data_IF_431990337887
#
_entry.id   IF_431990337887
#
_cell.length_a   1.000
_cell.length_b   1.000
_cell.length_c   1.000
_cell.angle_alpha   90.00
_cell.angle_beta   90.00
_cell.angle_gamma   90.00
#
_symmetry.space_group_name_H-M   'P 1'
#
loop_
_entity.id
_entity.type
_entity.pdbx_description
1 polymer ?
#
# COMPACT_ATOMS: atom_id res chain seq x y z
N UNK A 1 2.76 -15.88 -28.53
CA UNK A 1 3.49 -16.69 -28.16
C UNK A 1 4.74 -16.78 -29.04
N UNK A 2 5.88 -16.45 -28.41
CA UNK A 2 7.01 -16.23 -28.98
C UNK A 2 7.97 -17.62 -29.38
N UNK A 3 7.68 -18.12 -29.93
CA UNK A 3 8.67 -19.32 -30.62
C UNK A 3 10.23 -19.30 -30.28
N UNK A 4 10.16 -20.05 -29.24
CA UNK A 4 11.99 -20.41 -28.60
C UNK A 4 12.40 -21.08 -29.46
N UNK A 5 13.84 -20.49 -30.29
CA UNK A 5 14.48 -21.38 -31.42
C UNK A 5 15.56 -22.25 -30.82
N UNK A 6 15.84 -22.29 -29.74
CA UNK A 6 17.11 -23.22 -29.66
C UNK A 6 16.20 -24.71 -29.54
N UNK A 7 15.22 -25.37 -28.99
CA UNK A 7 14.30 -26.32 -28.91
C UNK A 7 14.34 -26.87 -30.28
N UNK A 8 13.99 -26.18 -31.18
CA UNK A 8 14.01 -26.84 -32.60
C UNK A 8 14.97 -27.01 -33.19
N UNK A 9 16.09 -26.25 -33.09
CA UNK A 9 17.56 -26.03 -33.53
C UNK A 9 18.30 -27.55 -32.85
N UNK A 10 18.00 -27.44 -31.22
CA UNK A 10 18.47 -28.96 -30.84
C UNK A 10 17.72 -30.21 -31.03
N UNK A 11 16.69 -30.13 -31.35
CA UNK A 11 16.08 -31.52 -32.10
C UNK A 11 16.57 -31.95 -32.84
N UNK A 12 17.18 -30.59 -34.30
CA UNK A 12 18.08 -31.04 -35.72
C UNK A 12 19.52 -31.72 -35.58
N UNK A 13 19.64 -30.93 -34.71
CA UNK A 13 21.35 -31.42 -33.96
C UNK A 13 21.06 -32.94 -33.35
N UNK A 14 20.61 -32.91 -32.80
CA UNK A 14 20.62 -34.34 -32.16
C UNK A 14 19.68 -35.74 -33.15
N UNK A 15 19.03 -35.29 -34.59
CA UNK A 15 19.20 -35.88 -35.52
C UNK A 15 20.24 -36.25 -36.10
N UNK A 16 20.78 -35.20 -36.24
CA UNK A 16 22.31 -34.96 -37.38
C UNK A 16 23.21 -35.72 -37.13
N UNK A 17 23.70 -35.87 -35.24
CA UNK A 17 24.13 -36.42 -34.53
C UNK A 17 24.12 -38.00 -34.93
N UNK A 18 22.87 -38.30 -34.69
CA UNK A 18 22.26 -40.05 -34.73
C UNK A 18 22.65 -40.40 -36.59
N UNK A 19 22.65 -39.21 -37.12
CA UNK A 19 22.89 -39.99 -38.72
C UNK A 19 23.99 -39.94 -38.87
N UNK A 20 24.76 -38.96 -38.21
CA UNK A 20 26.37 -39.03 -37.94
C UNK A 20 26.74 -40.25 -37.27
N UNK A 21 26.14 -40.67 -36.21
CA UNK A 21 26.95 -42.31 -35.62
C UNK A 21 26.30 -43.53 -36.57
N UNK A 22 25.19 -42.93 -37.57
CA UNK A 22 24.69 -44.55 -38.25
C UNK A 22 25.82 -44.97 -38.85
N UNK A 23 26.88 -43.88 -39.62
CA UNK A 23 27.78 -44.28 -40.40
C UNK A 23 28.54 -44.90 -40.20
N UNK A 24 29.47 -44.95 -39.10
CA UNK A 24 30.55 -45.33 -38.40
C UNK A 24 31.01 -46.73 -38.51
N UNK A 25 29.34 -47.90 -38.13
CA UNK A 25 29.49 -49.29 -38.39
C UNK A 25 29.68 -49.68 -40.12
N UNK A 26 29.79 -48.80 -40.79
CA UNK A 26 29.53 -49.30 -42.45
C UNK A 26 30.95 -48.82 -42.74
N UNK A 27 31.61 -47.99 -41.95
CA UNK A 27 32.94 -47.71 -42.40
C UNK A 27 34.01 -48.81 -41.76
N UNK A 28 33.28 -49.52 -40.65
CA UNK A 28 34.76 -50.70 -40.09
C UNK A 28 34.67 -51.62 -40.94
N UNK A 29 33.01 -51.72 -41.38
CA UNK A 29 32.60 -52.99 -42.37
C UNK A 29 33.50 -53.18 -43.95
N UNK A 30 33.32 -51.44 -44.11
CA UNK A 30 33.77 -51.20 -45.56
C UNK A 30 35.28 -51.23 -45.46
N UNK A 31 36.19 -50.41 -44.29
CA UNK A 31 37.61 -50.79 -44.11
C UNK A 31 38.28 -52.42 -44.52
N UNK A 32 37.99 -52.90 -43.20
CA UNK A 32 37.63 -54.72 -43.52
C UNK A 32 37.61 -55.27 -45.02
N UNK A 33 36.37 -55.19 -45.59
CA UNK A 33 35.88 -55.33 -47.29
C UNK A 33 37.67 -54.86 -48.35
N UNK A 34 37.97 -53.67 -47.63
CA UNK A 34 38.91 -52.84 -48.57
C UNK A 34 40.38 -53.73 -48.30
N UNK A 35 40.49 -53.84 -47.50
CA UNK A 35 42.11 -54.79 -46.66
C UNK A 35 41.54 -56.28 -47.30
N UNK A 36 40.70 -56.46 -47.48
CA UNK A 36 40.71 -58.01 -48.05
C UNK A 36 40.50 -57.94 -49.61
N UNK A 37 40.56 -57.16 -50.10
CA UNK A 37 40.82 -56.39 -51.62
C UNK A 37 39.15 -56.86 -52.50
N UNK A 38 37.94 -57.07 -51.52
CA UNK A 38 36.88 -56.95 -52.31
C UNK A 38 36.71 -55.97 -53.38
N UNK A 39 36.16 -56.59 -54.44
CA UNK A 39 36.17 -55.68 -55.65
C UNK A 39 35.67 -54.58 -55.52
N UNK A 40 35.50 -53.29 -55.32
CA UNK A 40 34.85 -51.70 -55.28
C UNK A 40 35.03 -51.54 -53.74
N UNK A 41 35.33 -52.21 -52.56
CA UNK A 41 35.80 -52.17 -51.39
C UNK A 41 36.15 -50.39 -51.21
N UNK A 42 37.34 -50.09 -52.12
CA UNK A 42 37.96 -49.14 -51.44
C UNK A 42 37.06 -47.43 -52.17
N UNK A 43 36.03 -47.60 -53.71
CA UNK A 43 35.35 -46.95 -54.03
C UNK A 43 34.24 -46.50 -52.70
N UNK A 44 34.09 -47.64 -51.96
CA UNK A 44 32.76 -47.67 -51.07
C UNK A 44 33.44 -47.24 -49.95
N UNK A 45 34.68 -47.42 -49.41
CA UNK A 45 35.25 -46.56 -48.16
C UNK A 45 35.42 -45.17 -48.67
N UNK A 46 36.03 -44.99 -49.68
CA UNK A 46 35.92 -43.44 -49.96
C UNK A 46 34.42 -42.59 -49.98
N UNK A 47 33.57 -43.39 -50.60
CA UNK A 47 32.09 -42.70 -50.50
C UNK A 47 31.73 -42.40 -49.11
N UNK A 48 31.85 -43.60 -48.09
CA UNK A 48 31.26 -43.44 -46.91
C UNK A 48 32.49 -42.35 -46.13
N UNK A 49 33.65 -41.90 -46.39
CA UNK A 49 34.69 -41.27 -45.90
C UNK A 49 33.77 -39.81 -46.08
N UNK A 50 33.08 -39.88 -47.42
CA UNK A 50 33.03 -38.67 -47.47
C UNK A 50 31.76 -38.37 -46.84
N UNK A 51 30.30 -39.11 -46.70
CA UNK A 51 29.32 -38.89 -45.99
C UNK A 51 29.59 -38.40 -44.61
N UNK A 52 30.74 -38.95 -43.94
CA UNK A 52 31.16 -38.22 -42.43
C UNK A 52 31.63 -37.23 -42.41
N UNK A 53 32.16 -37.24 -43.47
CA UNK A 53 33.32 -35.51 -43.51
C UNK A 53 31.68 -34.29 -44.39
N UNK A 54 30.22 -34.68 -44.89
CA UNK A 54 29.53 -34.15 -44.93
C UNK A 54 28.87 -33.95 -43.40
N UNK A 55 28.71 -35.16 -42.99
CA UNK A 55 27.69 -34.92 -41.32
C UNK A 55 28.39 -34.62 -40.42
N UNK A 56 29.71 -34.59 -40.41
CA UNK A 56 30.60 -33.76 -39.60
C UNK A 56 30.51 -32.37 -39.51
N UNK A 57 30.52 -31.79 -40.53
CA UNK A 57 30.25 -30.34 -40.97
C UNK A 57 28.78 -30.01 -40.36
N UNK A 58 27.67 -30.65 -40.92
CA UNK A 58 26.36 -30.31 -40.43
C UNK A 58 26.09 -30.08 -38.89
N UNK A 59 26.57 -31.12 -38.08
CA UNK A 59 26.64 -31.21 -36.98
C UNK A 59 27.29 -29.93 -36.68
N UNK A 60 28.91 -29.97 -36.50
CA UNK A 60 29.68 -28.26 -36.40
C UNK A 60 28.69 -26.99 -36.57
N UNK A 61 27.90 -26.78 -37.70
CA UNK A 61 26.74 -25.86 -38.22
C UNK A 61 26.08 -25.71 -37.26
N UNK A 62 24.85 -26.98 -36.85
CA UNK A 62 24.03 -27.01 -36.40
C UNK A 62 24.37 -26.53 -34.89
N UNK A 63 25.66 -27.31 -34.00
CA UNK A 63 26.15 -26.75 -32.63
C UNK A 63 26.35 -25.20 -32.85
N UNK A 64 26.58 -24.57 -33.64
CA UNK A 64 27.00 -22.94 -33.65
C UNK A 64 25.08 -22.32 -34.08
N UNK A 65 24.64 -22.84 -34.33
CA UNK A 65 23.44 -22.35 -34.48
C UNK A 65 22.53 -22.56 -33.19
N UNK A 66 22.84 -23.59 -32.70
CA UNK A 66 22.04 -23.80 -31.18
C UNK A 66 22.72 -22.79 -30.26
N UNK A 67 24.26 -22.68 -30.37
CA UNK A 67 24.75 -21.93 -29.52
C UNK A 67 24.07 -20.40 -29.46
N UNK A 68 23.83 -19.85 -30.86
CA UNK A 68 23.46 -18.34 -31.30
C UNK A 68 21.82 -18.24 -30.82
N UNK A 69 21.31 -19.36 -31.33
CA UNK A 69 19.73 -19.51 -30.88
C UNK A 69 19.24 -19.47 -29.26
N UNK A 70 20.25 -20.36 -28.70
CA UNK A 70 20.25 -20.29 -27.01
C UNK A 70 20.37 -19.13 -26.41
N UNK A 71 21.64 -18.10 -27.00
CA UNK A 71 21.77 -16.93 -26.38
C UNK A 71 20.81 -15.77 -27.34
N UNK A 72 20.36 -15.77 -27.66
CA UNK A 72 18.94 -15.22 -28.79
C UNK A 72 17.85 -15.31 -27.83
N UNK A 73 17.34 -15.94 -27.39
CA UNK A 73 15.93 -16.76 -26.73
C UNK A 73 16.21 -16.08 -25.17
N UNK A 74 17.59 -16.29 -24.57
CA UNK A 74 18.00 -15.67 -23.52
C UNK A 74 18.31 -14.27 -23.12
N UNK A 75 18.21 -13.14 -24.37
CA UNK A 75 18.37 -12.31 -24.67
C UNK A 75 16.73 -11.94 -24.68
N UNK A 76 15.96 -12.21 -25.68
CA UNK A 76 14.72 -11.99 -25.66
C UNK A 76 14.01 -12.05 -24.27
N UNK A 77 14.04 -13.42 -23.92
CA UNK A 77 13.49 -13.36 -21.85
C UNK A 77 13.83 -12.16 -21.26
N UNK A 78 15.04 -11.88 -21.21
CA UNK A 78 15.76 -10.78 -20.43
C UNK A 78 14.90 -9.39 -20.72
N UNK A 79 14.74 -9.07 -22.04
CA UNK A 79 14.66 -8.36 -22.62
C UNK A 79 12.76 -8.31 -21.91
N UNK A 80 12.12 -8.92 -22.34
CA UNK A 80 10.27 -8.88 -21.88
C UNK A 80 9.71 -8.79 -20.32
N UNK A 81 11.37 -9.42 -19.22
CA UNK A 81 11.76 -9.07 -18.20
C UNK A 81 11.81 -7.65 -18.03
N UNK A 82 12.51 -6.86 -18.62
CA UNK A 82 12.85 -5.61 -18.33
C UNK A 82 11.78 -4.70 -18.48
N UNK A 83 11.26 -4.75 -19.83
CA UNK A 83 9.94 -4.38 -20.56
C UNK A 83 8.80 -4.35 -19.41
N UNK A 84 8.16 -5.38 -18.95
CA UNK A 84 7.90 -5.57 -17.77
C UNK A 84 7.96 -4.79 -16.65
N UNK A 85 8.86 -4.90 -16.25
CA UNK A 85 9.53 -4.38 -15.01
C UNK A 85 9.54 -2.72 -15.66
N UNK A 86 9.58 -2.45 -16.83
CA UNK A 86 9.87 -0.53 -17.01
C UNK A 86 8.00 -0.19 -16.60
N UNK A 87 6.89 -0.68 -17.54
CA UNK A 87 5.82 -0.87 -17.27
C UNK A 87 4.89 -0.93 -15.47
N UNK A 88 5.54 -1.68 -14.86
CA UNK A 88 5.55 -1.82 -13.12
C UNK A 88 5.77 -0.39 -12.63
N UNK A 89 7.38 0.19 -13.25
CA UNK A 89 7.95 1.22 -12.66
C UNK A 89 6.90 2.25 -13.31
N UNK A 90 6.82 2.45 -14.25
CA UNK A 90 5.58 3.29 -14.48
C UNK A 90 4.68 3.91 -13.86
N UNK A 91 3.34 2.51 -13.50
CA UNK A 91 2.26 2.69 -12.77
C UNK A 91 2.51 2.74 -11.31
N UNK A 92 3.66 2.44 -11.01
CA UNK A 92 4.47 2.67 -9.54
C UNK A 92 4.84 4.70 -9.25
N UNK A 93 4.99 4.87 -10.35
CA UNK A 93 5.49 6.60 -9.92
C UNK A 93 3.89 6.76 -10.26
N UNK A 94 2.99 6.81 -11.13
CA UNK A 94 1.75 7.61 -11.28
C UNK A 94 1.14 7.18 -9.89
N UNK A 95 1.22 6.41 -9.58
CA UNK A 95 0.41 6.19 -8.01
C UNK A 95 0.68 6.80 -6.85
N UNK A 96 2.45 7.27 -6.86
CA UNK A 96 3.10 7.83 -5.93
C UNK A 96 2.40 9.15 -6.46
N UNK A 97 2.69 9.74 -7.76
CA UNK A 97 2.18 11.31 -7.50
C UNK A 97 0.52 11.23 -7.32
N UNK A 98 -0.17 10.26 -7.46
CA UNK A 98 -1.47 10.46 -6.36
C UNK A 98 -1.41 10.33 -5.18
N UNK A 99 -0.57 9.52 -4.68
CA UNK A 99 -0.29 9.83 -2.95
C UNK A 99 0.21 11.45 -2.50
N UNK A 100 0.65 12.17 -2.99
CA UNK A 100 1.63 13.06 -3.40
C UNK A 100 0.30 14.27 -2.99
N UNK A 101 -0.41 14.05 -4.10
CA UNK A 101 -1.45 15.64 -4.13
C UNK A 101 -2.68 14.86 -3.29
N UNK A 102 -2.87 13.22 -2.92
CA UNK A 102 -3.80 13.29 -1.83
C UNK A 102 -3.40 13.97 -0.57
N UNK A 103 -1.87 13.72 0.29
CA UNK A 103 -0.89 14.75 1.04
C UNK A 103 -1.03 15.81 1.15
N UNK A 104 -1.27 16.50 -0.04
CA UNK A 104 -1.33 17.92 -0.18
C UNK A 104 -2.44 18.27 0.35
N UNK A 105 -3.91 17.23 -0.42
CA UNK A 105 -5.10 17.58 0.75
C UNK A 105 -5.45 17.60 2.11
N UNK A 106 -4.64 16.81 2.33
CA UNK A 106 -4.66 16.44 3.98
C UNK A 106 -3.76 17.18 4.30
N UNK A 107 -2.99 18.21 4.22
CA UNK A 107 -1.69 19.65 4.79
C UNK A 107 -2.98 20.52 4.42
N UNK A 108 -4.01 20.84 3.83
CA UNK A 108 -4.96 21.88 3.33
C UNK A 108 -5.55 21.99 4.26
N UNK A 109 -6.49 20.89 4.33
CA UNK A 109 -7.82 20.23 5.27
C UNK A 109 -7.45 20.65 6.93
N UNK A 110 -6.06 20.25 7.28
CA UNK A 110 -4.93 20.06 8.96
C UNK A 110 -4.89 22.24 8.84
N UNK A 111 -4.48 22.89 7.43
CA UNK A 111 -4.61 24.07 7.96
C UNK A 111 -6.17 24.70 7.96
N UNK A 112 -7.03 24.54 7.10
CA UNK A 112 -8.21 25.06 7.92
C UNK A 112 -8.99 24.63 9.20
N UNK A 113 -8.61 23.23 9.69
CA UNK A 113 -8.76 22.87 11.16
C UNK A 113 -8.29 23.39 11.87
N UNK A 114 -6.65 23.69 11.75
CA UNK A 114 -6.29 24.47 12.71
C UNK A 114 -7.03 25.92 12.84
N UNK A 115 -7.04 27.06 11.81
CA UNK A 115 -7.87 28.28 11.82
C UNK A 115 -9.40 28.16 12.53
N UNK A 116 -10.29 26.59 12.13
CA UNK A 116 -11.69 27.02 13.03
C UNK A 116 -10.88 26.70 14.60
N UNK A 117 -9.69 26.08 15.10
CA UNK A 117 -9.83 25.53 16.43
C UNK A 117 -9.01 26.88 17.13
N UNK A 118 -8.20 27.51 16.11
CA UNK A 118 -8.15 29.11 17.04
C UNK A 118 -9.23 29.67 16.93
N UNK A 119 -10.42 29.98 16.19
CA UNK A 119 -11.44 30.76 16.02
C UNK A 119 -12.62 30.09 17.39
N UNK A 120 -12.76 28.56 17.38
CA UNK A 120 -12.94 28.10 18.79
C UNK A 120 -12.06 28.69 20.23
N UNK A 121 -10.87 28.16 20.25
CA UNK A 121 -10.58 28.89 21.34
C UNK A 121 -10.16 30.39 21.67
N UNK A 122 -10.55 31.21 20.85
CA UNK A 122 -10.29 32.65 21.07
C UNK A 122 -12.67 33.11 21.59
N UNK A 123 -13.42 32.07 20.95
CA UNK A 123 -14.40 32.40 21.90
C UNK A 123 -14.69 31.01 22.95
N UNK A 124 -13.50 30.70 23.34
CA UNK A 124 -13.48 29.86 24.65
C UNK A 124 -12.41 30.67 25.54
N UNK A 125 -11.71 31.74 25.09
CA UNK A 125 -11.31 32.54 26.02
C UNK A 125 -11.91 33.58 26.34
N UNK A 126 -13.05 33.86 25.41
CA UNK A 126 -13.99 35.40 25.28
C UNK A 126 -15.09 35.05 26.79
N UNK A 127 -15.88 33.59 26.48
CA UNK A 127 -16.44 33.17 27.45
C UNK A 127 -16.06 32.91 29.09
N UNK A 128 -14.82 32.44 28.83
CA UNK A 128 -14.09 32.67 30.11
C UNK A 128 -14.34 33.60 31.08
N UNK A 129 -13.49 34.81 30.26
CA UNK A 129 -14.07 36.30 30.71
C UNK A 129 -14.85 36.86 30.81
N UNK A 130 -16.05 36.31 30.27
CA UNK A 130 -17.15 36.69 30.48
C UNK A 130 -17.63 36.49 31.94
N UNK A 131 -17.24 35.09 32.51
CA UNK A 131 -17.53 34.59 34.02
C UNK A 131 -17.67 35.45 34.63
N UNK A 132 -19.26 35.48 35.34
CA UNK A 132 -19.56 36.83 36.99
C UNK A 132 -18.41 36.46 37.68
N UNK A 133 -18.08 37.49 38.38
CA UNK A 133 -17.21 37.68 39.46
C UNK A 133 -17.69 36.72 40.45
N UNK A 134 -16.44 35.96 41.13
CA UNK A 134 -17.55 35.46 42.40
C UNK A 134 -17.53 33.78 42.02
N UNK A 135 -18.08 33.59 40.85
CA UNK A 135 -18.69 31.90 40.04
C UNK A 135 -17.19 31.32 39.43
N UNK A 136 -17.51 30.07 39.22
CA UNK A 136 -16.17 29.57 38.53
C UNK A 136 -16.99 28.10 38.02
N UNK A 137 -16.22 27.57 36.62
CA UNK A 137 -16.52 26.63 35.83
C UNK A 137 -16.28 25.59 36.33
N UNK A 138 -17.28 24.54 36.26
CA UNK A 138 -17.31 23.11 36.75
C UNK A 138 -16.13 22.16 36.11
N UNK A 139 -15.63 21.37 36.83
CA UNK A 139 -14.85 20.84 35.56
C UNK A 139 -15.68 19.96 34.38
N UNK A 140 -15.81 20.32 33.58
CA UNK A 140 -16.11 19.61 31.80
C UNK A 140 -15.89 17.63 31.95
N UNK A 141 -16.87 16.66 32.32
CA UNK A 141 -16.68 15.83 31.43
C UNK A 141 -17.37 15.66 29.85
N UNK A 142 -16.97 15.74 29.02
CA UNK A 142 -17.50 15.59 27.42
C UNK A 142 -16.99 14.64 26.92
N UNK A 143 -18.45 14.07 26.13
CA UNK A 143 -18.08 12.76 25.38
C UNK A 143 -18.22 11.44 26.30
N UNK A 144 -18.08 10.28 24.98
CA UNK A 144 -18.08 9.36 26.06
C UNK A 144 -17.62 8.40 27.03
N UNK A 145 -16.14 9.21 27.32
CA UNK A 145 -14.84 9.17 28.01
C UNK A 145 -15.09 9.52 29.16
N UNK A 146 -15.81 10.75 29.61
CA UNK A 146 -15.85 11.45 30.92
C UNK A 146 -14.80 12.01 31.43
N UNK A 147 -13.44 12.44 30.62
CA UNK A 147 -12.57 11.92 31.72
C UNK A 147 -11.61 13.81 31.63
N UNK A 148 -11.61 14.18 32.45
CA UNK A 148 -10.94 15.71 32.59
C UNK A 148 -11.61 16.62 31.56
N UNK A 149 -10.96 18.02 31.37
CA UNK A 149 -9.99 18.64 32.73
C UNK A 149 -10.56 20.23 32.55
N UNK A 150 -9.34 21.00 33.35
CA UNK A 150 -9.70 23.02 33.64
C UNK A 150 -10.20 23.36 33.25
N UNK A 151 -11.42 24.20 33.39
CA UNK A 151 -12.43 25.11 32.97
C UNK A 151 -13.20 24.92 31.48
N UNK A 152 -12.74 24.46 31.12
CA UNK A 152 -13.99 24.01 29.49
C UNK A 152 -13.44 22.75 28.90
N UNK A 153 -12.14 21.89 29.54
CA UNK A 153 -11.81 20.65 29.22
C UNK A 153 -11.20 20.25 27.68
N UNK A 154 -10.23 19.10 27.48
CA UNK A 154 -9.39 19.01 26.54
C UNK A 154 -10.79 18.68 25.18
N UNK A 155 -11.01 19.36 24.47
CA UNK A 155 -11.88 19.12 23.44
C UNK A 155 -11.23 18.65 22.13
N UNK A 156 -9.72 18.82 22.11
CA UNK A 156 -8.89 17.11 21.36
C UNK A 156 -9.90 15.93 21.50
N UNK A 157 -10.44 15.83 22.60
CA UNK A 157 -10.83 14.48 22.25
C UNK A 157 -12.10 14.08 21.56
N UNK A 158 -12.70 15.19 21.77
CA UNK A 158 -14.07 15.23 21.17
C UNK A 158 -13.80 15.06 19.66
N UNK A 159 -13.00 16.21 19.35
CA UNK A 159 -12.08 16.38 17.88
C UNK A 159 -11.61 15.09 17.00
N UNK A 160 -10.96 14.25 18.11
CA UNK A 160 -10.32 12.49 17.81
C UNK A 160 -11.89 12.10 17.75
N UNK A 161 -12.53 11.91 18.68
CA UNK A 161 -13.58 11.01 18.43
C UNK A 161 -14.60 11.48 17.03
N UNK A 162 -14.89 12.85 17.03
CA UNK A 162 -15.81 12.94 15.66
C UNK A 162 -15.00 12.51 14.13
N UNK A 163 -13.75 12.62 14.22
CA UNK A 163 -12.66 12.54 12.87
C UNK A 163 -12.65 10.92 12.90
N UNK A 164 -12.63 10.07 14.11
CA UNK A 164 -13.58 8.69 13.75
C UNK A 164 -14.92 8.13 13.37
N UNK A 165 -16.00 8.75 13.89
CA UNK A 165 -17.18 8.82 13.90
C UNK A 165 -17.66 9.29 12.14
N UNK A 166 -16.94 10.26 11.86
CA UNK A 166 -16.84 10.21 10.12
C UNK A 166 -16.25 9.48 9.10
N UNK A 167 -14.99 9.00 9.61
CA UNK A 167 -14.18 8.20 8.98
C UNK A 167 -14.95 7.31 7.69
N UNK A 168 -14.37 7.91 6.79
CA UNK A 168 -15.78 6.92 5.14
C UNK A 168 -15.38 5.60 4.98
N UNK A 169 -15.82 4.51 4.66
CA UNK A 169 -15.93 3.54 4.50
C UNK A 169 -14.72 3.37 3.47
N UNK A 170 -13.97 2.18 3.04
CA UNK A 170 -13.24 2.01 2.43
C UNK A 170 -13.50 1.06 0.87
N UNK A 171 -13.13 1.53 0.12
CA UNK A 171 -13.54 1.22 -1.21
C UNK A 171 -13.55 -0.45 -2.12
N UNK A 172 -12.97 -0.65 -0.92
CA UNK A 172 -12.77 -2.35 -0.51
C UNK A 172 -13.84 -3.08 0.25
N UNK A 173 -14.56 -2.45 1.21
CA UNK A 173 -16.06 -2.66 1.54
C UNK A 173 -15.22 -3.54 2.80
N UNK A 174 -14.08 -3.48 3.27
CA UNK A 174 -13.16 -3.71 4.16
C UNK A 174 -12.65 -3.06 5.74
N UNK A 175 -13.80 -1.79 6.02
CA UNK A 175 -13.78 -1.13 7.05
C UNK A 175 -13.76 -0.06 6.56
N UNK A 176 -12.95 0.90 7.43
CA UNK A 176 -13.27 2.35 6.84
C UNK A 176 -11.58 3.05 7.01
N UNK A 177 -11.73 4.19 6.49
CA UNK A 177 -10.27 4.85 6.30
C UNK A 177 -9.99 5.97 8.03
N UNK A 178 -9.79 5.22 9.00
CA UNK A 178 -9.53 5.87 10.28
C UNK A 178 -8.20 6.93 9.68
N UNK A 179 -7.99 7.97 10.42
CA UNK A 179 -6.98 9.07 10.62
C UNK A 179 -6.05 8.36 12.05
N UNK A 180 -4.73 8.20 11.85
CA UNK A 180 -4.42 6.85 12.52
C UNK A 180 -4.24 7.75 14.24
N UNK A 181 -4.53 8.55 14.52
CA UNK A 181 -4.10 9.24 15.74
C UNK A 181 -5.68 8.97 16.19
N UNK A 182 -6.73 9.03 15.69
CA UNK A 182 -8.00 9.28 16.55
C UNK A 182 -8.80 8.39 16.46
N UNK A 183 -7.78 7.74 17.29
CA UNK A 183 -9.20 6.25 17.85
C UNK A 183 -9.76 6.78 19.51
N UNK A 184 -10.96 5.78 19.47
CA UNK A 184 -11.46 6.33 20.73
C UNK A 184 -11.15 5.10 21.86
N UNK A 185 -11.25 5.84 23.18
CA UNK A 185 -10.45 5.33 24.06
C UNK A 185 -11.47 3.95 24.78
N UNK A 186 -12.47 4.02 24.39
CA UNK A 186 -14.44 2.74 24.42
C UNK A 186 -13.80 2.02 23.46
N UNK A 187 -13.44 0.48 23.61
CA UNK A 187 -13.33 -0.40 22.92
C UNK A 187 -14.79 -0.51 22.07
N UNK A 188 -16.04 -0.35 23.08
CA UNK A 188 -17.68 -0.56 21.53
C UNK A 188 -17.54 0.30 20.54
N UNK A 189 -17.12 1.76 20.75
CA UNK A 189 -17.43 2.95 19.17
C UNK A 189 -16.10 2.65 18.65
N UNK A 190 -14.82 1.70 19.26
CA UNK A 190 -13.62 1.30 18.10
C UNK A 190 -14.47 0.09 16.83
N UNK A 191 -15.48 -0.61 17.55
CA UNK A 191 -15.85 -1.38 16.63
C UNK A 191 -17.73 -0.72 16.02
N UNK A 192 -17.93 0.21 16.20
CA UNK A 192 -19.13 0.96 15.91
C UNK A 192 -19.08 2.34 16.24
N UNK A 193 -18.41 2.68 15.13
CA UNK A 193 -18.04 4.37 15.16
C UNK A 193 -19.55 4.95 14.80
N UNK A 194 -20.82 4.49 14.60
CA UNK A 194 -21.47 5.56 13.70
C UNK A 194 -22.92 5.34 15.47
N UNK A 195 -22.35 4.46 16.22
CA UNK A 195 -22.88 4.45 17.62
C UNK A 195 -22.47 5.53 18.59
N UNK A 196 -21.69 6.58 17.80
CA UNK A 196 -20.69 7.13 18.89
C UNK A 196 -21.93 8.56 18.78
N UNK A 197 -21.78 9.19 19.94
CA UNK A 197 -23.37 10.94 19.62
C UNK A 197 -22.01 11.72 18.89
N UNK A 198 -22.95 12.51 17.94
CA UNK A 198 -21.63 13.74 17.31
C UNK A 198 -21.07 14.57 18.61
N UNK A 199 -20.05 15.09 18.16
CA UNK A 199 -19.08 15.81 19.17
C UNK A 199 -20.12 17.20 19.03
N UNK A 200 -20.75 17.81 18.77
CA UNK A 200 -21.17 19.07 18.79
C UNK A 200 -22.50 19.02 19.76
N UNK A 201 -22.96 17.90 19.95
CA UNK A 201 -24.51 18.00 20.59
C UNK A 201 -23.66 17.13 22.09
N UNK A 202 -22.53 16.52 22.18
CA UNK A 202 -21.91 16.65 23.48
C UNK A 202 -21.74 17.80 24.14
N UNK A 203 -20.72 18.89 23.03
CA UNK A 203 -20.10 20.06 23.50
C UNK A 203 -22.16 21.09 24.11
N UNK A 204 -22.87 20.90 23.16
CA UNK A 204 -24.18 21.67 23.78
C UNK A 204 -24.84 21.54 25.00
N UNK A 205 -24.64 20.14 25.19
CA UNK A 205 -25.13 19.47 26.02
C UNK A 205 -23.99 19.92 27.68
N UNK A 206 -23.12 20.06 27.61
CA UNK A 206 -21.36 20.49 28.56
C UNK A 206 -22.10 21.62 28.55
N UNK A 207 -22.12 22.65 27.82
CA UNK A 207 -22.11 23.92 27.76
C UNK A 207 -23.82 24.50 28.72
N UNK A 208 -24.90 23.42 28.32
CA UNK A 208 -26.43 24.15 29.11
C UNK A 208 -25.84 23.45 30.34
N UNK A 209 -24.83 22.57 30.90
CA UNK A 209 -24.74 22.19 32.07
C UNK A 209 -24.05 23.11 33.23
N UNK A 210 -23.13 23.89 32.64
CA UNK A 210 -22.31 25.10 33.06
C UNK A 210 -22.78 25.92 33.29
N UNK A 211 -23.69 26.96 32.45
CA UNK A 211 -24.71 27.72 32.40
C UNK A 211 -25.68 27.55 33.72
N UNK A 212 -26.26 26.00 33.65
CA UNK A 212 -27.27 26.27 34.77
C UNK A 212 -26.25 25.89 36.31
N UNK A 213 -25.17 25.40 36.26
CA UNK A 213 -24.16 25.79 37.63
C UNK A 213 -23.68 26.78 37.86
N UNK A 214 -23.52 27.73 36.94
CA UNK A 214 -23.24 29.30 37.21
C UNK A 214 -24.08 30.19 37.72
N UNK A 215 -25.39 29.41 36.61
CA UNK A 215 -26.75 30.48 37.30
C UNK A 215 -26.99 30.77 39.09
N UNK A 216 -27.09 29.15 39.23
CA UNK A 216 -27.40 28.85 41.31
C UNK A 216 -26.27 29.55 42.08
N UNK A 217 -24.97 29.47 41.26
CA UNK A 217 -23.71 30.17 41.78
C UNK A 217 -24.05 31.31 42.32
N UNK A 218 -24.62 32.18 41.19
CA UNK A 218 -24.75 33.87 41.13
C UNK A 218 -26.27 33.81 42.00
N UNK A 219 -27.21 33.00 41.94
CA UNK A 219 -28.34 33.29 42.60
C UNK A 219 -28.17 33.01 44.31
N UNK A 220 -27.21 32.02 44.32
CA UNK A 220 -26.75 32.02 45.84
C UNK A 220 -26.33 33.01 46.67
N UNK A 221 -25.32 33.96 45.70
CA UNK A 221 -24.40 35.34 46.20
C UNK A 221 -25.39 35.97 46.45
N UNK A 222 -26.59 36.09 45.14
CA UNK A 222 -27.25 37.45 45.39
C UNK A 222 -28.39 37.06 47.02
N UNK A 223 -28.87 35.63 47.21
CA UNK A 223 -29.44 35.93 48.11
C UNK A 223 -28.43 35.78 49.43
N UNK A 224 -27.15 35.59 49.34
CA UNK A 224 -26.24 36.06 50.30
C UNK A 224 -25.89 37.26 50.33
N UNK A 225 -25.67 37.89 49.72
CA UNK A 225 -25.88 39.41 49.96
C UNK A 225 -27.06 40.17 50.31
N UNK A 226 -27.89 39.86 50.00
CA UNK A 226 -29.63 40.85 50.69
C UNK A 226 -29.65 40.23 52.04
N UNK A 227 -29.32 39.02 52.50
CA UNK A 227 -29.66 38.56 53.73
C UNK A 227 -28.44 39.29 54.52
N UNK A 228 -27.07 39.63 54.20
CA UNK A 228 -26.28 40.21 54.77
C UNK A 228 -26.98 41.61 55.06
N UNK A 229 -27.56 42.91 53.85
CA UNK A 229 -27.54 43.63 53.73
C UNK A 229 -28.66 43.71 55.17
N UNK A 230 -30.16 42.82 55.06
CA UNK A 230 -31.16 43.35 55.75
C UNK A 230 -30.77 42.67 57.22
N UNK A 231 -29.62 42.30 57.57
CA UNK A 231 -29.12 42.33 59.28
C UNK A 231 -28.32 43.77 59.12
N UNK A 232 -27.55 44.44 58.42
CA UNK A 232 -26.95 45.44 59.00
C UNK A 232 -27.96 46.85 59.07
N UNK A 233 -29.18 47.04 58.55
CA UNK A 233 -30.39 47.48 58.88
C UNK A 233 -31.17 47.13 59.52
N UNK A 234 -30.94 46.09 61.09
CA UNK A 234 -31.90 45.81 61.79
C UNK A 234 -30.75 46.19 62.96
#
# INVERSE_FOLDING_TARGET
MTMTRAPAIAQKLEAARSVRASIDPEIAQAALEAAEGARGADKRLADLRARVAMADREVAELEKAHALAARLDRQAAVQAVAEMRAEQLADFKVNMEQREKAMAKVMEAAALMAKAYAEYSEATLAAQIAMPTGTSIPVMAVGPDGVYGPVFGPCERLILSELWRLAPPRSDGIGRFFVPFAKPTVELFRRQPEAMPAGIDELRSANQAIVIDVEKQVAKMNESAMAAASKEAA
#
